data_IF_476710910422
#
_entry.id   IF_476710910422
#
_cell.length_a   1.000
_cell.length_b   1.000
_cell.length_c   1.000
_cell.angle_alpha   90.00
_cell.angle_beta   90.00
_cell.angle_gamma   90.00
#
_symmetry.space_group_name_H-M   'P 1'
#
loop_
_entity.id
_entity.type
_entity.pdbx_description
1 polymer ?
#
# COMPACT_ATOMS: atom_id res chain seq x y z
N UNK A 1 9.55 1.52 21.79
CA UNK A 1 10.50 2.34 22.57
C UNK A 1 11.34 3.13 21.27
N UNK A 2 11.01 4.27 21.57
CA UNK A 2 11.60 5.40 20.18
C UNK A 2 12.94 5.26 20.45
N UNK A 3 13.50 4.94 19.19
CA UNK A 3 15.08 5.12 19.25
C UNK A 3 15.81 6.48 18.68
N UNK A 4 16.57 6.26 19.59
CA UNK A 4 17.40 7.65 18.80
C UNK A 4 18.00 7.82 17.44
N UNK A 5 17.64 8.91 17.20
CA UNK A 5 17.71 9.32 15.53
C UNK A 5 17.30 8.31 14.60
N UNK A 6 15.94 7.34 15.13
CA UNK A 6 15.10 6.58 14.87
C UNK A 6 13.65 7.27 13.87
N UNK A 7 13.25 7.11 12.92
CA UNK A 7 11.83 7.58 12.93
C UNK A 7 11.03 6.75 13.35
N UNK A 8 9.73 7.31 14.14
CA UNK A 8 8.58 6.79 14.49
C UNK A 8 7.74 7.37 13.87
N UNK A 9 7.00 6.14 13.57
CA UNK A 9 5.70 6.18 12.43
C UNK A 9 4.62 6.35 13.38
N UNK A 10 3.84 7.05 12.64
CA UNK A 10 2.88 7.66 13.73
C UNK A 10 1.26 7.13 13.88
N UNK A 11 0.27 6.70 14.46
CA UNK A 11 -0.96 7.03 14.01
C UNK A 11 -1.47 7.40 13.06
N UNK A 12 -2.07 6.43 12.21
CA UNK A 12 -2.33 7.29 10.60
C UNK A 12 -3.53 6.84 10.48
N UNK A 13 -4.50 7.49 9.98
CA UNK A 13 -6.04 6.86 9.25
C UNK A 13 -5.82 7.15 7.92
N UNK A 14 -6.36 6.17 7.67
CA UNK A 14 -6.72 5.81 5.77
C UNK A 14 -6.94 6.91 5.10
N UNK A 15 -6.28 7.27 4.25
CA UNK A 15 -7.09 8.22 3.41
C UNK A 15 -8.68 7.59 2.42
N UNK A 16 -8.80 8.84 1.81
CA UNK A 16 -9.88 8.34 1.06
C UNK A 16 -9.24 8.31 -0.55
N UNK A 17 -9.30 6.62 -1.07
CA UNK A 17 -9.12 6.13 -2.62
C UNK A 17 -10.11 6.09 -3.57
N UNK A 18 -10.11 7.07 -4.61
CA UNK A 18 -11.27 6.75 -5.77
C UNK A 18 -11.82 5.60 -5.36
N UNK A 19 -13.20 4.97 -5.90
CA UNK A 19 -13.78 3.89 -5.43
C UNK A 19 -13.21 3.01 -5.92
N UNK A 20 -13.00 2.72 -7.35
CA UNK A 20 -12.52 1.89 -8.02
C UNK A 20 -11.10 1.03 -7.53
N UNK A 21 -9.86 2.06 -7.09
CA UNK A 21 -8.84 1.55 -6.92
C UNK A 21 -8.95 1.48 -5.39
N UNK A 22 -10.18 1.87 -4.42
CA UNK A 22 -10.38 1.44 -3.24
C UNK A 22 -10.80 0.24 -3.01
N UNK A 23 -11.70 -0.55 -4.28
CA UNK A 23 -12.07 -1.82 -4.39
C UNK A 23 -11.17 -2.36 -5.12
N UNK A 24 -10.45 -2.06 -5.81
CA UNK A 24 -9.21 -3.38 -6.09
C UNK A 24 -7.91 -3.42 -5.22
N UNK A 25 -7.86 -2.76 -4.03
CA UNK A 25 -6.71 -1.98 -3.07
C UNK A 25 -7.63 -3.32 -1.90
N UNK A 26 -8.95 -3.26 -1.58
CA UNK A 26 -9.58 -3.85 -0.54
C UNK A 26 -9.24 -5.36 -1.29
N UNK A 27 -9.55 -6.15 -3.12
CA UNK A 27 -9.30 -7.18 -3.17
C UNK A 27 -7.66 -8.18 -3.19
N UNK A 28 -6.77 -7.47 -4.11
CA UNK A 28 -5.40 -7.67 -3.89
C UNK A 28 -5.09 -7.63 -2.24
N UNK A 29 -5.56 -6.86 -0.94
CA UNK A 29 -5.08 -6.93 -0.11
C UNK A 29 -5.61 -7.99 0.96
N UNK A 30 -6.77 -7.85 0.39
CA UNK A 30 -8.01 -8.55 1.74
C UNK A 30 -7.47 -10.25 1.27
N UNK A 31 -6.66 -10.50 0.50
CA UNK A 31 -5.97 -12.03 0.39
C UNK A 31 -4.87 -11.92 1.18
N UNK A 32 -4.47 -11.22 1.39
CA UNK A 32 -3.01 -10.90 1.86
C UNK A 32 -2.43 -11.82 3.51
N UNK A 33 -1.66 -12.22 4.04
CA UNK A 33 -1.60 -12.65 5.24
C UNK A 33 -0.15 -12.31 5.29
N UNK A 34 0.24 -11.83 6.53
CA UNK A 34 0.99 -11.63 7.35
C UNK A 34 1.59 -9.73 7.57
N UNK A 35 0.85 -9.38 6.81
CA UNK A 35 0.90 -7.57 7.07
C UNK A 35 -0.28 -7.13 6.29
N UNK A 36 -0.63 -5.88 7.51
CA UNK A 36 -1.74 -5.21 6.81
C UNK A 36 -1.26 -3.62 6.64
N UNK A 37 -1.92 -3.11 5.76
CA UNK A 37 -2.01 -1.83 5.00
C UNK A 37 -2.97 -0.69 5.11
N UNK A 38 -2.56 0.27 5.25
CA UNK A 38 -3.42 1.39 5.95
C UNK A 38 -3.13 2.31 4.91
N UNK A 39 -4.12 2.67 3.42
CA UNK A 39 -3.84 3.97 2.43
C UNK A 39 -3.33 5.13 2.98
N UNK A 40 -1.86 6.07 3.16
CA UNK A 40 -1.53 7.15 3.53
C UNK A 40 -2.00 8.52 2.39
N UNK A 41 -1.71 8.01 1.40
CA UNK A 41 -2.02 8.99 0.37
C UNK A 41 -2.23 7.98 -1.19
N UNK A 42 -3.23 8.96 -2.22
CA UNK A 42 -2.82 8.37 -3.11
C UNK A 42 -2.07 9.58 -4.33
N UNK A 43 -0.77 8.83 -4.62
CA UNK A 43 0.29 9.69 -5.18
C UNK A 43 0.32 10.17 -6.27
N UNK A 44 -0.15 9.28 -7.35
CA UNK A 44 0.32 9.12 -8.99
C UNK A 44 -0.03 8.07 -9.34
N UNK A 45 -1.03 8.03 -10.85
CA UNK A 45 -1.17 7.30 -11.82
C UNK A 45 -0.11 7.40 -13.15
N UNK A 46 0.16 6.17 -13.56
CA UNK A 46 0.96 5.70 -14.96
C UNK A 46 0.44 5.26 -15.72
N UNK A 47 -0.02 5.74 -17.21
CA UNK A 47 -0.62 4.92 -18.02
C UNK A 47 0.17 3.66 -18.96
N UNK A 48 -0.08 2.43 -18.85
CA UNK A 48 0.87 1.74 -19.53
C UNK A 48 -0.09 0.19 -20.03
N UNK A 49 0.38 -0.80 -20.36
CA UNK A 49 -0.98 -1.67 -20.84
C UNK A 49 -2.03 -2.22 -19.71
N UNK A 50 -3.00 -0.70 -19.96
CA UNK A 50 -3.51 -0.77 -18.54
C UNK A 50 -3.03 0.40 -17.44
N UNK A 51 -3.14 0.27 -16.03
CA UNK A 51 -2.67 1.85 -15.38
C UNK A 51 -2.57 1.47 -13.86
N UNK A 52 -1.08 1.78 -13.63
CA UNK A 52 -0.35 1.82 -12.51
C UNK A 52 -0.69 2.87 -11.90
N UNK A 53 -1.15 2.13 -10.11
CA UNK A 53 -1.45 3.35 -9.01
C UNK A 53 -0.68 3.26 -8.51
N UNK A 54 0.40 4.21 -7.77
CA UNK A 54 1.14 5.17 -6.78
C UNK A 54 0.71 4.93 -5.08
N UNK A 55 0.36 4.50 -4.23
CA UNK A 55 -0.21 4.78 -3.30
C UNK A 55 0.84 4.55 -2.02
N UNK A 56 1.48 5.39 -1.20
CA UNK A 56 1.81 4.95 0.10
C UNK A 56 1.19 4.52 0.81
N UNK A 57 1.89 3.36 1.89
CA UNK A 57 0.81 2.82 2.59
C UNK A 57 1.39 2.86 3.70
N UNK A 58 1.04 3.09 4.96
CA UNK A 58 1.24 2.28 6.49
C UNK A 58 1.45 1.00 6.62
N UNK A 59 2.64 0.31 6.22
CA UNK A 59 2.29 -1.36 6.64
C UNK A 59 2.85 -1.69 8.09
N UNK A 60 2.20 -2.74 8.96
CA UNK A 60 2.01 -3.27 10.31
C UNK A 60 2.44 -4.89 9.91
N UNK A 61 3.33 -5.43 9.93
CA UNK A 61 3.98 -7.05 9.98
C UNK A 61 3.26 -7.30 11.01
N UNK A 62 2.62 -8.83 11.26
CA UNK A 62 1.93 -9.66 11.72
C UNK A 62 2.88 -10.37 12.34
N UNK A 63 4.18 -10.03 13.01
CA UNK A 63 4.96 -10.42 13.94
C UNK A 63 5.21 -10.28 15.23
N UNK A 64 5.65 -10.97 16.29
CA UNK A 64 5.34 -11.39 17.46
C UNK A 64 6.20 -9.49 18.19
N UNK A 65 7.14 -8.64 17.23
CA UNK A 65 7.35 -7.79 17.40
C UNK A 65 6.79 -7.17 16.16
N UNK A 66 5.83 -6.32 16.41
CA UNK A 66 4.60 -6.22 15.24
C UNK A 66 5.65 -4.74 14.76
N UNK A 67 6.41 -4.65 13.43
CA UNK A 67 7.35 -3.53 12.60
C UNK A 67 6.00 -3.12 12.04
N UNK A 68 6.46 -1.58 12.24
CA UNK A 68 5.83 -0.91 10.93
C UNK A 68 6.69 -0.05 10.22
N UNK A 69 6.09 0.37 8.77
CA UNK A 69 6.74 0.99 8.12
C UNK A 69 5.72 1.90 7.04
N UNK A 70 6.52 2.86 6.42
CA UNK A 70 6.11 3.56 5.44
C UNK A 70 6.22 2.79 3.94
N UNK A 71 5.81 2.65 2.92
CA UNK A 71 6.07 1.45 1.97
C UNK A 71 5.48 2.67 0.88
N UNK A 72 5.93 2.52 -0.31
CA UNK A 72 5.16 2.62 -1.81
C UNK A 72 4.81 1.67 -2.04
N UNK A 73 3.56 1.20 -2.31
CA UNK A 73 1.99 0.36 -2.83
C UNK A 73 2.34 0.72 -4.63
N UNK A 74 2.67 -0.03 -5.57
CA UNK A 74 2.16 -0.42 -6.93
C UNK A 74 1.37 -1.02 -7.28
N UNK A 75 -0.16 -1.05 -7.56
CA UNK A 75 -0.79 -1.74 -7.66
C UNK A 75 -1.16 -1.00 -9.50
N UNK A 76 -1.61 -2.22 -10.40
CA UNK A 76 -1.71 -2.00 -11.53
C UNK A 76 -3.16 -3.31 -11.96
N UNK A 77 -3.49 -1.82 -12.58
CA UNK A 77 -4.68 -2.10 -13.00
C UNK A 77 -5.03 -2.95 -14.23
N UNK A 78 -5.21 -3.96 -14.72
CA UNK A 78 -5.44 -3.96 -16.63
C UNK A 78 -6.50 -3.77 -17.14
N UNK A 79 -5.71 -3.41 -18.40
CA UNK A 79 -6.80 -3.18 -19.13
C UNK A 79 -8.78 -3.46 -19.30
N UNK A 80 -9.69 -3.19 -19.53
CA UNK A 80 -11.20 -3.62 -19.49
C UNK A 80 -11.47 -4.49 -20.22
N UNK A 81 -10.43 -4.48 -21.56
CA UNK A 81 -10.47 -5.88 -22.26
C UNK A 81 -10.07 -7.04 -22.00
N UNK A 82 -9.40 -7.12 -20.75
CA UNK A 82 -8.06 -8.18 -20.19
C UNK A 82 -9.34 -8.72 -19.08
N UNK A 83 -10.51 -8.02 -18.57
CA UNK A 83 -10.76 -8.39 -17.39
C UNK A 83 -10.86 -7.43 -16.39
N UNK A 84 -10.21 -6.38 -16.54
CA UNK A 84 -9.56 -4.59 -15.31
C UNK A 84 -9.69 -5.28 -14.05
N UNK A 85 -8.49 -6.33 -13.75
CA UNK A 85 -8.92 -6.67 -12.69
C UNK A 85 -7.43 -6.19 -11.70
N UNK A 86 -7.38 -5.90 -10.30
CA UNK A 86 -6.00 -5.52 -10.07
C UNK A 86 -5.01 -6.68 -9.29
N UNK A 87 -3.76 -6.23 -9.31
CA UNK A 87 -3.48 -6.79 -8.77
C UNK A 87 -1.73 -6.19 -8.43
N UNK A 88 -1.35 -6.74 -7.59
CA UNK A 88 0.45 -6.42 -6.22
C UNK A 88 1.38 -5.96 -7.73
N UNK A 89 2.07 -4.96 -8.29
CA UNK A 89 3.28 -5.04 -8.91
C UNK A 89 4.14 -4.80 -7.97
N UNK A 90 4.44 -3.83 -7.10
CA UNK A 90 5.49 -3.51 -5.80
C UNK A 90 4.86 -3.53 -4.70
N UNK A 91 6.34 -3.60 -3.90
CA UNK A 91 5.69 -2.79 -2.48
C UNK A 91 7.66 -2.61 -2.31
N UNK A 92 7.47 -1.58 -1.74
CA UNK A 92 9.27 -1.02 -1.17
C UNK A 92 9.22 -0.09 -0.35
N UNK A 93 9.94 -0.29 0.56
CA UNK A 93 10.04 0.58 2.14
C UNK A 93 10.66 1.77 1.88
N UNK A 94 10.02 2.79 1.75
CA UNK A 94 10.60 4.26 1.96
C UNK A 94 10.97 4.61 3.32
N UNK A 95 10.19 4.08 4.16
CA UNK A 95 10.80 4.33 5.68
C UNK A 95 10.62 3.28 6.85
N UNK A 96 11.09 2.77 7.63
CA UNK A 96 11.28 1.88 8.77
C UNK A 96 11.01 2.39 9.92
N UNK A 97 9.86 2.04 10.63
CA UNK A 97 9.64 2.23 12.02
C UNK A 97 10.90 1.55 13.54
N UNK A 98 11.07 2.11 14.19
CA UNK A 98 11.78 1.94 15.31
C UNK A 98 11.20 2.49 16.63
#
# INVERSE_FOLDING_TARGET
MALTGGWKILDIKACDLPEKVASGFSEVFGGMVGATYIPVVYCATQVVAGINHMILCKQTLATKDASEAIVKVILHEQLPVDGGKFSLLNIENIVKGY
#
